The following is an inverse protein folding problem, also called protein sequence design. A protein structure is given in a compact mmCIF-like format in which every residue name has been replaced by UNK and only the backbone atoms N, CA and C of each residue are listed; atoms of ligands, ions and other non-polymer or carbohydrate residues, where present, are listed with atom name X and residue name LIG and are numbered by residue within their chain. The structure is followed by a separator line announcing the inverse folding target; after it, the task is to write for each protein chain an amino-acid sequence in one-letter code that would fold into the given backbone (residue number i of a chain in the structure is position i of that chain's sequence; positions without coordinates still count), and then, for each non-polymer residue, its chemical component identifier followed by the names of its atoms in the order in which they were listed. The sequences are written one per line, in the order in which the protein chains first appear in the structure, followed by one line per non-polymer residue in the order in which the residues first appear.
data_IF_511421866563
#
_entry.id   IF_511421866563
#
_cell.length_a   1.000
_cell.length_b   1.000
_cell.length_c   1.000
_cell.angle_alpha   90.00
_cell.angle_beta   90.00
_cell.angle_gamma   90.00
#
_symmetry.space_group_name_H-M   'P 1'
#
loop_
_entity.id
_entity.type
_entity.pdbx_description
1 polymer ?
#
# COMPACT_ATOMS: atom_id res chain seq x y z
N UNK A 1 7.14 6.84 -16.64
CA UNK A 1 7.32 6.07 -15.38
C UNK A 1 6.56 5.56 -14.38
N UNK A 2 6.02 6.66 -13.60
CA UNK A 2 5.23 7.07 -12.62
C UNK A 2 3.99 6.76 -12.85
N UNK A 3 3.23 7.00 -14.05
CA UNK A 3 1.63 7.18 -14.27
C UNK A 3 1.94 5.09 -14.54
N UNK A 4 2.36 4.76 -14.93
CA UNK A 4 1.80 3.02 -14.86
C UNK A 4 1.93 2.62 -13.24
N UNK A 5 2.93 3.22 -12.75
CA UNK A 5 3.11 2.89 -11.13
C UNK A 5 1.64 3.13 -10.35
N UNK A 6 1.33 4.04 -10.64
CA UNK A 6 0.12 4.48 -10.57
C UNK A 6 -1.44 4.02 -11.01
N UNK A 7 -1.73 3.01 -11.92
CA UNK A 7 -2.18 2.49 -13.06
C UNK A 7 -2.53 1.16 -11.86
N UNK A 8 -0.94 0.94 -11.91
CA UNK A 8 -0.80 -0.42 -11.27
C UNK A 8 -1.84 -0.68 -9.95
N UNK A 9 -1.24 0.63 -9.17
CA UNK A 9 -1.52 0.81 -7.72
C UNK A 9 -3.35 0.89 -7.46
N UNK A 10 -3.78 1.35 -8.42
CA UNK A 10 -5.33 2.04 -8.41
C UNK A 10 -5.95 0.55 -8.56
N UNK A 11 -5.09 -0.52 -10.25
CA UNK A 11 -5.27 -1.71 -10.60
C UNK A 11 -5.22 -2.88 -9.05
N UNK A 12 -4.74 -2.42 -8.28
CA UNK A 12 -4.60 -3.32 -6.78
C UNK A 12 -5.63 -3.02 -6.01
N UNK A 13 -5.94 -1.42 -5.82
CA UNK A 13 -7.16 -1.02 -4.50
C UNK A 13 -8.39 -1.84 -5.19
N UNK A 14 -8.32 -1.77 -6.46
CA UNK A 14 -9.56 -2.05 -7.20
C UNK A 14 -9.72 -3.66 -6.44
N UNK A 15 -8.60 -4.36 -7.05
CA UNK A 15 -8.72 -5.98 -6.97
C UNK A 15 -9.19 -6.38 -5.65
N UNK A 16 -8.50 -5.34 -4.43
CA UNK A 16 -8.71 -5.50 -2.92
C UNK A 16 -10.17 -4.98 -2.59
N UNK A 17 -10.58 -4.15 -2.91
CA UNK A 17 -12.05 -3.44 -2.48
C UNK A 17 -12.82 -4.05 -3.27
N UNK A 18 -13.11 -4.81 -4.46
CA UNK A 18 -13.77 -5.65 -5.01
C UNK A 18 -14.48 -6.94 -4.21
N UNK A 19 -15.59 -7.77 -5.05
CA UNK A 19 -15.85 -9.10 -4.00
C UNK A 19 -14.64 -9.94 -4.96
N UNK A 20 -14.46 -10.60 -3.59
CA UNK A 20 -13.56 -11.80 -3.99
C UNK A 20 -13.54 -12.19 -5.37
N UNK A 21 -12.78 -12.74 -6.32
CA UNK A 21 -12.74 -13.45 -7.13
C UNK A 21 -11.76 -14.61 -7.60
N UNK A 22 -12.29 -16.08 -8.15
CA UNK A 22 -11.07 -16.87 -8.43
C UNK A 22 -10.03 -16.51 -9.26
N UNK A 23 -10.30 -15.39 -9.62
CA UNK A 23 -9.18 -14.42 -11.30
C UNK A 23 -8.60 -13.59 -10.56
N UNK A 24 -8.72 -13.23 -9.13
CA UNK A 24 -7.46 -12.97 -8.20
C UNK A 24 -6.58 -13.40 -8.16
N UNK A 25 -6.52 -14.82 -8.02
CA UNK A 25 -5.30 -15.81 -7.88
C UNK A 25 -3.86 -15.34 -9.20
N UNK A 26 -4.93 -14.90 -10.74
CA UNK A 26 -3.83 -14.99 -11.59
C UNK A 26 -3.71 -13.66 -11.61
N UNK A 27 -4.66 -12.69 -11.02
CA UNK A 27 -4.18 -11.36 -11.59
C UNK A 27 -3.08 -10.22 -10.73
N UNK A 28 -3.48 -10.61 -9.48
CA UNK A 28 -2.83 -10.02 -8.63
C UNK A 28 -0.91 -10.38 -8.41
N UNK A 29 -1.03 -11.25 -8.91
CA UNK A 29 0.57 -11.99 -9.59
C UNK A 29 1.06 -11.37 -10.72
N UNK A 30 0.09 -11.23 -11.62
CA UNK A 30 0.29 -10.76 -13.20
C UNK A 30 0.80 -9.10 -12.85
N UNK A 31 -0.22 -8.89 -12.39
CA UNK A 31 0.15 -7.14 -11.86
C UNK A 31 1.27 -6.60 -11.46
N UNK A 32 2.00 -7.91 -10.05
CA UNK A 32 2.68 -7.34 -9.51
C UNK A 32 4.06 -7.90 -10.15
N UNK A 33 4.02 -8.97 -11.10
CA UNK A 33 5.26 -9.13 -12.15
C UNK A 33 5.19 -7.72 -13.06
N UNK A 34 4.20 -7.31 -13.51
CA UNK A 34 4.03 -6.61 -14.62
C UNK A 34 4.74 -5.26 -14.00
N UNK A 35 4.37 -4.64 -12.59
CA UNK A 35 4.59 -3.43 -11.79
C UNK A 35 6.25 -3.67 -11.42
N UNK A 36 6.65 -4.59 -11.08
CA UNK A 36 8.27 -4.76 -10.70
C UNK A 36 9.18 -4.77 -11.92
N UNK A 37 8.87 -4.59 -13.09
CA UNK A 37 8.86 -4.81 -14.69
C UNK A 37 9.44 -3.55 -15.08
N UNK A 38 7.69 -2.71 -14.17
CA UNK A 38 7.87 -1.43 -14.58
C UNK A 38 8.40 -0.02 -13.99
N UNK A 39 8.13 -0.23 -13.10
CA UNK A 39 8.13 1.03 -11.43
C UNK A 39 8.51 0.04 -10.12
N UNK A 40 9.60 0.94 -9.43
CA UNK A 40 10.02 0.45 -7.84
C UNK A 40 9.07 0.52 -7.04
N UNK A 41 7.95 1.30 -7.31
CA UNK A 41 6.85 1.47 -6.32
C UNK A 41 5.83 0.09 -5.94
N UNK A 42 6.23 -1.14 -6.61
CA UNK A 42 5.60 -2.56 -6.64
C UNK A 42 6.21 -2.50 -4.65
N UNK A 43 6.84 -1.74 -4.28
CA UNK A 43 7.09 -2.22 -2.67
C UNK A 43 5.63 -1.25 -2.20
N UNK A 44 5.32 -0.45 -2.40
CA UNK A 44 4.16 0.44 -1.78
C UNK A 44 3.16 -0.44 -2.11
N UNK A 45 2.68 -1.36 -3.13
CA UNK A 45 1.72 -1.96 -3.14
C UNK A 45 1.64 -3.36 -2.75
N UNK A 46 3.07 -3.89 -2.38
CA UNK A 46 3.24 -5.37 -1.36
C UNK A 46 3.00 -4.59 0.33
N UNK A 47 2.96 -3.06 0.73
CA UNK A 47 2.88 -2.61 1.87
C UNK A 47 1.04 -2.57 1.78
N UNK A 48 0.70 -2.74 0.96
CA UNK A 48 -0.84 -2.43 1.00
C UNK A 48 -1.30 -3.68 1.15
N UNK A 49 -0.50 -4.87 0.72
CA UNK A 49 -0.88 -6.29 0.54
C UNK A 49 -0.75 -6.63 2.21
N UNK A 50 0.32 -6.38 2.62
CA UNK A 50 0.61 -6.61 3.79
C UNK A 50 -0.34 -6.12 4.97
N UNK A 51 -0.74 -4.96 4.89
CA UNK A 51 -1.63 -4.23 5.48
C UNK A 51 -3.35 -4.63 5.71
N UNK A 52 -3.82 -5.09 4.85
CA UNK A 52 -4.77 -5.47 4.75
C UNK A 52 -4.39 -7.09 5.13
N UNK A 53 -3.77 -8.00 4.90
CA UNK A 53 -3.58 -9.21 5.58
C UNK A 53 -3.13 -8.89 6.91
N UNK A 54 -2.71 -8.05 7.47
CA UNK A 54 -2.92 -7.99 8.96
C UNK A 54 -3.81 -7.36 9.83
N UNK A 55 -4.44 -6.18 8.97
CA UNK A 55 -5.50 -5.70 9.62
C UNK A 55 -6.44 -6.72 9.39
N UNK A 56 -7.04 -7.70 8.04
CA UNK A 56 -7.90 -8.40 8.76
C UNK A 56 -7.81 -9.68 9.53
N UNK A 57 -6.62 -10.24 9.75
CA UNK A 57 -6.22 -10.85 11.11
C UNK A 57 -6.52 -10.29 12.17
N UNK A 58 -6.06 -9.25 12.44
CA UNK A 58 -6.65 -8.56 13.35
C UNK A 58 -7.55 -8.26 13.83
N UNK A 59 -8.74 -8.08 12.90
CA UNK A 59 -10.36 -7.95 12.62
C UNK A 59 -10.66 -9.05 13.57
N UNK A 60 -10.31 -9.88 12.64
CA UNK A 60 -10.77 -11.64 13.43
C UNK A 60 -10.30 -11.91 14.61
N UNK A 61 -9.12 -11.46 15.07
CA UNK A 61 -8.66 -12.17 16.29
C UNK A 61 -9.53 -11.60 17.17
N UNK A 62 -9.80 -9.81 17.18
CA UNK A 62 -10.33 -9.36 17.68
C UNK A 62 -11.65 -9.66 18.46
N UNK A 63 -12.62 -9.86 17.05
CA UNK A 63 -14.36 -10.35 17.43
C UNK A 63 -14.15 -11.61 17.84
N UNK A 64 -13.08 -12.00 17.94
CA UNK A 64 -13.26 -13.38 18.09
C UNK A 64 -12.49 -14.11 19.68
N UNK A 65 -11.58 -12.72 20.50
CA UNK A 65 -11.26 -13.03 21.08
C UNK A 65 -10.22 -13.75 20.99
N UNK A 66 -9.39 -14.59 20.17
CA UNK A 66 -8.69 -15.37 19.98
C UNK A 66 -7.45 -15.46 18.35
N UNK A 67 -6.39 -15.42 18.83
CA UNK A 67 -5.06 -14.92 17.58
C UNK A 67 -5.43 -16.50 16.73
N UNK A 68 -5.45 -17.24 17.12
CA UNK A 68 -5.78 -18.79 16.37
C UNK A 68 -6.89 -18.50 15.53
N UNK A 69 -8.03 -18.18 15.56
CA UNK A 69 -8.93 -17.84 14.57
C UNK A 69 -9.02 -17.17 13.49
N UNK A 70 -7.57 -16.17 13.74
CA UNK A 70 -7.32 -15.21 12.55
C UNK A 70 -7.01 -16.42 11.12
N UNK A 71 -5.90 -17.14 11.80
CA UNK A 71 -5.47 -18.15 10.76
C UNK A 71 -6.29 -19.32 9.91
N UNK A 72 -7.64 -19.36 11.00
CA UNK A 72 -8.62 -20.33 10.13
C UNK A 72 -9.66 -19.64 9.01
N UNK A 73 -9.55 -18.42 9.35
CA UNK A 73 -10.50 -17.55 8.69
C UNK A 73 -10.50 -17.54 6.88
N UNK A 74 -11.33 -18.22 6.05
CA UNK A 74 -10.83 -18.18 4.78
C UNK A 74 -9.96 -17.11 3.74
N UNK A 75 -10.94 -15.94 4.29
CA UNK A 75 -10.70 -14.43 3.58
C UNK A 75 -9.11 -13.80 3.81
N UNK A 76 -8.58 -14.02 5.28
CA UNK A 76 -7.17 -13.80 6.03
C UNK A 76 -6.22 -14.78 5.47
N UNK A 77 -6.77 -16.33 5.13
CA UNK A 77 -5.45 -17.23 4.39
C UNK A 77 -5.55 -16.49 2.93
N UNK A 78 -6.76 -16.46 1.98
CA UNK A 78 -6.75 -15.65 1.19
C UNK A 78 -5.68 -15.02 0.59
N UNK A 79 -5.84 -14.15 1.91
CA UNK A 79 -5.08 -12.48 1.42
C UNK A 79 -3.50 -13.17 1.92
N UNK A 80 -2.99 -13.50 2.88
CA UNK A 80 -1.74 -14.18 2.98
C UNK A 80 -1.30 -14.48 1.86
N UNK A 81 -2.21 -15.66 0.72
CA UNK A 81 -1.24 -16.31 0.27
C UNK A 81 -0.76 -15.68 -0.76
N UNK A 82 -2.21 -14.83 -1.07
CA UNK A 82 -2.25 -13.73 -2.52
C UNK A 82 -0.83 -13.21 -1.86
N UNK A 83 -0.83 -12.35 -1.21
CA UNK A 83 0.76 -11.47 -0.49
C UNK A 83 1.92 -12.11 -1.11
N UNK A 84 1.61 -13.46 -0.96
CA UNK A 84 3.25 -13.92 -0.84
C UNK A 84 3.50 -14.50 -2.41
N UNK A 85 1.90 -14.73 -3.48
CA UNK A 85 2.29 -14.71 -4.91
C UNK A 85 2.42 -13.48 -5.07
N UNK A 86 2.55 -12.40 -4.65
CA UNK A 86 2.84 -11.46 -4.69
C UNK A 86 3.83 -10.63 -5.17
N UNK A 87 4.51 -11.23 -3.84
CA UNK A 87 5.90 -11.33 -3.77
C UNK A 87 6.78 -12.20 -4.36
N UNK A 88 6.24 -13.37 -4.41
CA UNK A 88 7.47 -14.36 -5.84
C UNK A 88 7.26 -13.69 -7.05
N UNK A 89 6.03 -12.99 -7.09
CA UNK A 89 5.75 -12.35 -8.59
C UNK A 89 6.50 -11.53 -8.92
N UNK A 90 7.09 -10.62 -8.60
CA UNK A 90 7.92 -9.59 -8.46
C UNK A 90 9.40 -9.61 -8.96
N UNK A 91 10.15 -11.29 -8.47
CA UNK A 91 10.70 -11.67 -8.46
C UNK A 91 10.97 -12.09 -10.24
N UNK A 92 10.01 -12.34 -10.51
CA UNK A 92 9.89 -12.71 -12.13
C UNK A 92 10.50 -10.98 -12.99
N UNK A 93 11.53 -10.78 -12.61
CA UNK A 93 12.56 -9.44 -13.47
C UNK A 93 14.07 -10.00 -13.73
N UNK A 94 14.43 -9.16 -14.41
CA UNK A 94 16.03 -9.11 -14.85
C UNK A 94 16.85 -9.11 -13.83
N UNK A 95 16.51 -8.61 -12.94
CA UNK A 95 17.36 -8.31 -11.59
C UNK A 95 17.04 -9.62 -10.63
N UNK A 96 15.84 -10.40 -10.21
CA UNK A 96 15.44 -11.14 -9.71
C UNK A 96 15.48 -10.64 -8.11
N UNK A 97 16.17 -10.89 -7.11
CA UNK A 97 16.10 -10.83 -6.13
C UNK A 97 17.01 -9.32 -5.07
N UNK A 98 17.72 -9.25 -6.41
CA UNK A 98 18.61 -8.01 -5.92
C UNK A 98 17.97 -6.22 -6.62
N UNK A 99 16.51 -6.13 -6.98
CA UNK A 99 15.73 -5.08 -7.62
C UNK A 99 15.35 -4.89 -6.09
N UNK A 100 15.18 -5.65 -5.03
CA UNK A 100 14.72 -4.88 -3.80
C UNK A 100 16.19 -3.82 -3.57
N UNK A 101 17.35 -4.30 -3.51
CA UNK A 101 18.32 -3.68 -3.01
C UNK A 101 18.36 -2.20 -3.89
N UNK A 102 18.12 -2.36 -5.26
CA UNK A 102 18.40 -1.44 -6.23
C UNK A 102 17.04 -0.60 -6.14
N UNK A 103 16.45 -0.90 -5.41
CA UNK A 103 15.15 0.04 -4.87
C UNK A 103 15.17 0.86 -3.85
N UNK A 104 15.95 0.22 -2.93
CA UNK A 104 16.55 1.03 -1.55
C UNK A 104 17.52 1.54 -1.71
N UNK A 105 18.73 1.51 -2.68
CA UNK A 105 19.86 1.93 -3.19
C UNK A 105 18.96 3.17 -3.62
N UNK A 106 18.72 3.68 -4.78
CA UNK A 106 17.92 4.47 -5.38
C UNK A 106 17.33 5.46 -4.10
N UNK A 107 16.36 5.29 -3.46
CA UNK A 107 16.06 5.54 -2.33
C UNK A 107 16.73 6.37 -1.51
N UNK A 108 17.95 5.96 -1.14
CA UNK A 108 18.95 6.60 -0.31
C UNK A 108 20.24 7.39 -1.20
N UNK A 109 19.83 7.75 -2.65
CA UNK A 109 20.82 8.58 -3.61
C UNK A 109 20.62 9.60 -3.59
N UNK A 110 21.72 10.43 -2.51
CA UNK A 110 22.13 11.86 -2.54
C UNK A 110 21.99 12.75 -3.09
N UNK A 111 22.11 12.99 -4.42
CA UNK A 111 21.14 13.91 -5.19
C UNK A 111 19.72 14.02 -5.35
N UNK A 112 19.14 13.03 -4.92
CA UNK A 112 17.84 12.76 -4.83
C UNK A 112 17.17 13.76 -3.79
N UNK A 113 17.96 14.09 -2.46
CA UNK A 113 17.72 14.91 -1.80
C UNK A 113 17.32 16.19 -1.99
N UNK A 114 18.39 16.84 -2.96
CA UNK A 114 17.79 18.26 -3.68
C UNK A 114 16.62 18.74 -4.54
N UNK A 115 16.42 17.09 -4.65
CA UNK A 115 14.60 17.69 -5.47
C UNK A 115 13.36 17.50 -4.03
N UNK A 116 12.45 18.63 -5.01
CA UNK A 116 11.59 19.08 -3.65
C UNK A 116 10.46 17.95 -3.65
N UNK A 117 10.56 17.06 -4.18
CA UNK A 117 9.77 16.12 -4.42
C UNK A 117 10.25 14.75 -3.11
N UNK A 118 11.59 14.77 -3.22
CA UNK A 118 11.97 13.78 -2.01
C UNK A 118 12.39 14.13 -0.95
N UNK A 119 11.70 16.06 -0.63
CA UNK A 119 11.86 16.20 1.11
C UNK A 119 10.54 16.21 1.77
N UNK A 120 11.23 16.08 3.00
CA UNK A 120 10.11 16.10 4.11
C UNK A 120 9.18 16.60 3.63
N UNK A 121 7.12 16.49 3.66
CA UNK A 121 6.12 17.13 3.76
C UNK A 121 6.51 18.24 5.03
N UNK A 122 6.16 19.53 4.63
CA UNK A 122 6.07 20.75 5.83
C UNK A 122 4.44 21.13 5.97
N UNK A 123 3.85 21.28 6.83
CA UNK A 123 3.07 22.77 6.91
C UNK A 123 3.35 23.87 6.59
N UNK A 124 4.98 24.02 6.23
CA UNK A 124 5.36 25.55 5.98
C UNK A 124 4.67 25.64 4.54
N UNK A 125 4.81 24.55 3.82
CA UNK A 125 4.63 24.67 2.06
C UNK A 125 3.12 24.49 2.10
N UNK A 126 2.53 25.12 0.80
CA UNK A 126 1.13 24.69 0.25
C UNK A 126 0.38 23.10 0.61
N UNK A 127 1.51 22.49 0.13
CA UNK A 127 0.99 21.27 -0.39
C UNK A 127 0.90 20.92 0.82
N UNK A 128 1.57 21.06 1.85
CA UNK A 128 1.95 20.57 3.27
C UNK A 128 0.42 21.13 3.94
N UNK A 129 0.29 22.24 4.13
CA UNK A 129 -1.25 22.80 4.26
C UNK A 129 -2.44 22.34 3.85
N UNK A 130 -2.53 22.08 2.39
CA UNK A 130 -3.56 21.34 1.53
C UNK A 130 -3.41 19.38 2.47
N UNK A 131 -2.23 18.98 2.19
CA UNK A 131 -2.79 17.84 3.35
C UNK A 131 -3.05 17.33 4.57
N UNK A 132 -2.30 18.87 5.31
CA UNK A 132 -3.46 18.76 6.64
C UNK A 132 -4.82 18.71 6.73
N UNK A 133 -5.27 19.72 5.71
CA UNK A 133 -6.67 20.38 5.65
C UNK A 133 -7.60 18.79 5.41
N UNK A 134 -7.29 18.23 3.92
CA UNK A 134 -7.43 16.92 3.79
C UNK A 134 -7.43 15.83 5.14
N UNK A 135 -6.38 15.82 5.42
CA UNK A 135 -6.24 15.05 6.67
C UNK A 135 -7.04 15.15 7.76
N UNK A 136 -7.69 16.38 8.04
CA UNK A 136 -8.85 16.77 8.87
C UNK A 136 -10.30 16.59 8.29
N UNK A 137 -10.38 16.78 6.97
CA UNK A 137 -11.22 16.31 6.43
C UNK A 137 -11.90 15.00 6.20
N UNK A 138 -10.85 14.00 6.37
CA UNK A 138 -10.81 12.78 6.49
C UNK A 138 -11.11 11.97 7.68
N UNK A 139 -10.77 12.82 8.83
CA UNK A 139 -10.91 12.13 10.19
C UNK A 139 -12.69 12.74 10.56
N UNK A 140 -12.83 13.59 10.05
CA UNK A 140 -14.32 14.14 10.02
C UNK A 140 -15.47 13.08 9.22
N UNK A 141 -14.93 12.70 8.10
CA UNK A 141 -16.34 11.49 7.33
C UNK A 141 -15.72 10.58 7.93
N UNK A 142 -14.57 9.61 8.41
CA UNK A 142 -14.44 8.57 8.86
C UNK A 142 -15.07 8.61 10.72
N UNK A 143 -15.38 9.57 11.04
CA UNK A 143 -16.07 9.91 12.27
C UNK A 143 -17.95 9.87 12.14
N UNK A 144 -17.97 9.70 11.32
CA UNK A 144 -19.67 10.66 10.63
C UNK A 144 -19.73 9.64 9.52
N UNK A 145 -18.92 8.59 9.05
CA UNK A 145 -19.53 7.62 8.36
C UNK A 145 -20.41 6.45 8.59
N UNK A 146 -21.11 5.19 8.78
CA UNK A 146 -22.13 4.37 9.28
C UNK A 146 -21.29 3.32 8.90
N UNK A 147 -19.99 3.42 8.15
CA UNK A 147 -19.40 2.04 7.94
C UNK A 147 -18.09 2.43 8.54
N UNK A 148 -17.85 0.42 8.77
CA UNK A 148 -17.09 0.10 10.32
C UNK A 148 -15.58 -0.11 9.11
N UNK A 149 -14.93 1.02 9.38
CA UNK A 149 -13.27 1.03 8.91
C UNK A 149 -12.76 -0.17 9.38
N UNK A 150 -11.94 -0.58 8.55
CA UNK A 150 -10.94 -1.66 8.62
C UNK A 150 -9.82 -1.24 9.24
N UNK A 151 -8.83 -2.84 10.07
CA UNK A 151 -7.93 -2.35 10.70
C UNK A 151 -7.00 -2.13 9.50
N UNK A 152 -7.14 -2.67 8.64
CA UNK A 152 -6.15 -3.03 6.69
C UNK A 152 -6.12 -1.64 6.58
N UNK A 153 -7.29 -0.84 6.23
CA UNK A 153 -7.87 0.79 5.91
C UNK A 153 -6.78 1.32 7.01
N UNK A 154 -6.96 1.42 8.36
CA UNK A 154 -6.18 2.52 9.26
C UNK A 154 -4.10 2.10 9.07
N UNK A 155 -4.14 0.59 8.95
CA UNK A 155 -2.68 0.22 8.62
C UNK A 155 -1.85 0.99 7.52
N UNK A 156 -2.84 1.00 6.21
CA UNK A 156 -2.49 1.44 5.17
C UNK A 156 -2.13 2.72 5.14
N UNK A 157 -3.47 3.56 5.66
CA UNK A 157 -3.34 5.10 5.86
C UNK A 157 -1.91 5.53 6.92
N UNK A 158 -1.73 5.39 7.88
CA UNK A 158 -0.85 5.21 8.83
C UNK A 158 0.42 4.91 8.22
N UNK A 159 0.42 4.03 7.51
CA UNK A 159 2.04 3.38 6.73
C UNK A 159 2.51 4.77 5.59
N UNK A 160 1.33 4.97 4.96
CA UNK A 160 1.40 6.24 3.77
C UNK A 160 1.85 7.37 4.24
N UNK A 161 0.50 7.70 5.64
CA UNK A 161 1.15 8.83 6.08
C UNK A 161 2.70 9.01 6.60
N UNK A 162 3.25 7.76 7.28
CA UNK A 162 4.51 7.87 7.80
C UNK A 162 5.35 8.22 6.67
N UNK A 163 5.32 7.46 5.54
CA UNK A 163 5.77 7.89 4.11
C UNK A 163 5.74 8.92 3.89
N UNK A 164 4.59 9.62 3.81
CA UNK A 164 4.77 10.98 2.71
C UNK A 164 5.33 11.78 3.75
N UNK A 165 5.40 12.01 5.48
CA UNK A 165 5.95 12.64 5.83
C UNK A 165 7.52 12.87 5.73
N UNK A 166 7.70 11.44 5.73
CA UNK A 166 9.37 11.08 5.41
C UNK A 166 9.27 11.74 3.55
N UNK A 167 8.84 12.07 2.92
CA UNK A 167 8.95 12.34 1.25
C UNK A 167 7.76 12.74 0.89
N UNK A 168 7.70 13.73 0.14
CA UNK A 168 6.54 14.49 -0.49
C UNK A 168 5.99 13.21 -1.73
N UNK A 169 7.05 12.28 -2.44
CA UNK A 169 6.84 11.56 -3.14
C UNK A 169 5.68 10.58 -2.67
N UNK A 170 4.99 10.35 -1.80
CA UNK A 170 4.44 9.31 -1.22
C UNK A 170 3.01 9.59 -1.30
N UNK A 171 2.81 11.05 -1.48
CA UNK A 171 1.40 11.78 -1.67
C UNK A 171 0.70 11.34 -2.63
N UNK A 172 1.31 10.82 -3.62
CA UNK A 172 0.62 10.02 -5.18
C UNK A 172 -0.05 8.15 -4.87
N UNK A 173 0.37 7.72 -3.43
CA UNK A 173 0.28 6.85 -3.23
C UNK A 173 -1.15 7.01 -1.74
N UNK A 174 -0.86 7.87 -1.55
CA UNK A 174 -1.47 8.03 -0.01
C UNK A 174 -2.97 8.81 -0.71
N UNK A 175 -3.06 9.02 -1.69
CA UNK A 175 -4.69 10.06 -2.29
C UNK A 175 -5.51 8.98 -2.46
N UNK A 176 -5.07 7.87 -2.97
CA UNK A 176 -6.10 6.98 -3.38
C UNK A 176 -6.79 5.96 -2.58
N UNK A 177 -6.19 6.35 -1.36
CA UNK A 177 -6.28 5.56 -0.12
C UNK A 177 -7.21 6.00 0.89
N UNK A 178 -7.19 7.59 1.11
CA UNK A 178 -7.49 8.93 1.76
C UNK A 178 -8.88 8.94 1.33
#
# INVERSE_FOLDING_TARGET
PQLAGVACYCGLLSLLLARWSPVNWVLVPALFMAWANLHGSFIVGLGLCVAATLGRAVDVAWRQGRLRTAFSDRPTRRLLVLTQLAFLATLANPYGPSLYNEVLAFSRYSPLADLTEWQPLTLRTNSGQLVAGLGVLLMIAYRNTPRRVTTGEVLALLGLTGAMLWSQRFLVWWTPVA
#
